data_IF_047846468361
#
_entry.id   IF_047846468361
#
_cell.length_a   1.000
_cell.length_b   1.000
_cell.length_c   1.000
_cell.angle_alpha   90.00
_cell.angle_beta   90.00
_cell.angle_gamma   90.00
#
_symmetry.space_group_name_H-M   'P 1'
#
loop_
_entity.id
_entity.type
_entity.pdbx_description
1 polymer ?
#
# COMPACT_ATOMS: atom_id res chain seq x y z
N UNK A 1 -0.36 7.30 28.67
CA UNK A 1 0.28 8.15 27.89
C UNK A 1 1.35 8.89 28.65
N UNK A 2 2.25 9.05 28.83
CA UNK A 2 3.20 9.81 29.20
C UNK A 2 4.24 10.33 27.82
N UNK A 3 3.98 11.93 28.03
CA UNK A 3 4.58 12.68 26.75
C UNK A 3 6.45 12.43 26.58
N UNK A 4 6.87 11.49 27.43
CA UNK A 4 8.28 11.22 27.87
C UNK A 4 8.41 9.58 27.17
N UNK A 5 7.17 8.82 26.41
CA UNK A 5 7.79 7.95 25.87
C UNK A 5 7.56 8.64 24.43
N UNK A 6 6.48 9.12 23.75
CA UNK A 6 6.74 9.54 22.66
C UNK A 6 8.12 10.63 22.39
N UNK A 7 7.95 11.29 23.23
CA UNK A 7 10.09 11.81 22.74
C UNK A 7 10.45 10.35 22.86
N UNK A 8 10.87 9.83 23.48
CA UNK A 8 11.69 8.40 22.97
C UNK A 8 11.41 7.85 21.46
N UNK A 9 10.01 7.76 21.83
CA UNK A 9 9.68 7.34 20.42
C UNK A 9 10.32 8.27 19.24
N UNK A 10 10.41 9.80 19.27
CA UNK A 10 10.79 10.30 18.52
C UNK A 10 12.64 10.41 17.87
N UNK A 11 12.85 10.20 19.21
CA UNK A 11 14.68 9.81 18.96
C UNK A 11 14.95 8.90 18.34
N UNK A 12 14.40 7.24 18.77
CA UNK A 12 14.51 6.72 17.79
C UNK A 12 14.06 6.46 16.80
N UNK A 13 12.82 7.01 16.08
CA UNK A 13 12.71 7.09 14.65
C UNK A 13 13.46 8.01 13.63
N UNK A 14 14.40 8.98 14.29
CA UNK A 14 15.45 9.84 13.82
C UNK A 14 16.49 9.13 13.69
N UNK A 15 16.98 8.18 14.60
CA UNK A 15 18.41 6.86 14.46
C UNK A 15 18.16 5.46 13.68
N UNK A 16 16.91 5.13 13.78
CA UNK A 16 16.10 4.07 13.24
C UNK A 16 16.70 3.84 11.60
N UNK A 17 17.54 3.18 11.16
CA UNK A 17 18.19 3.09 9.84
C UNK A 17 16.63 2.45 8.98
N UNK A 18 16.40 3.28 8.02
CA UNK A 18 15.51 3.14 6.95
C UNK A 18 15.94 2.05 5.69
N UNK A 19 15.33 0.96 6.24
CA UNK A 19 15.52 0.10 4.79
C UNK A 19 14.59 -0.18 3.81
N UNK A 20 13.75 0.57 4.21
CA UNK A 20 12.55 0.47 2.47
C UNK A 20 12.84 1.48 1.39
N UNK A 21 12.20 1.17 0.64
CA UNK A 21 11.82 2.50 -0.48
C UNK A 21 11.10 3.04 -0.93
N UNK A 22 10.61 4.27 -0.90
CA UNK A 22 9.46 4.89 -1.59
C UNK A 22 9.09 4.46 -2.78
N UNK A 23 8.08 3.84 -3.26
CA UNK A 23 7.62 3.76 -4.68
C UNK A 23 7.16 5.52 -5.17
N UNK A 24 7.96 5.55 -6.21
CA UNK A 24 8.06 6.96 -6.88
C UNK A 24 6.25 7.55 -7.36
N UNK A 25 5.55 8.29 -7.77
CA UNK A 25 4.43 8.30 -8.21
C UNK A 25 5.00 9.01 -9.69
N UNK A 26 3.63 8.95 -10.28
CA UNK A 26 3.81 9.49 -11.84
C UNK A 26 4.42 8.47 -12.41
N UNK A 27 4.90 7.32 -11.98
CA UNK A 27 6.07 6.60 -13.08
C UNK A 27 5.35 5.81 -14.59
N UNK A 28 4.21 5.81 -14.67
CA UNK A 28 4.06 5.83 -16.09
C UNK A 28 4.58 6.23 -17.38
N UNK A 29 5.17 5.36 -18.36
CA UNK A 29 6.00 6.03 -19.45
C UNK A 29 4.67 6.41 -20.58
N UNK A 30 3.09 6.65 -19.91
CA UNK A 30 2.40 7.28 -20.72
C UNK A 30 2.44 8.19 -21.62
N UNK A 31 2.39 8.66 -23.12
CA UNK A 31 2.55 10.43 -23.31
C UNK A 31 1.42 10.94 -22.88
N UNK A 32 1.48 12.36 -22.22
CA UNK A 32 0.87 12.96 -22.10
C UNK A 32 -0.45 13.34 -22.94
N UNK A 33 -0.49 12.87 -24.18
CA UNK A 33 -1.47 12.50 -25.26
C UNK A 33 -1.71 11.68 -26.10
N UNK A 34 -3.13 11.12 -25.89
CA UNK A 34 -3.62 9.62 -26.05
C UNK A 34 -4.42 9.71 -27.41
N UNK A 35 -4.67 8.79 -28.23
CA UNK A 35 -5.89 8.68 -28.65
C UNK A 35 -7.22 8.62 -27.64
N UNK A 36 -8.27 8.72 -28.38
CA UNK A 36 -9.60 8.83 -27.46
C UNK A 36 -10.05 7.53 -27.18
N UNK A 37 -9.95 6.35 -27.42
CA UNK A 37 -10.04 5.01 -27.48
C UNK A 37 -9.02 4.09 -25.92
N UNK A 38 -7.58 5.19 -25.96
CA UNK A 38 -7.13 4.70 -24.59
C UNK A 38 -7.16 5.53 -23.62
N UNK A 39 -7.82 6.74 -23.76
CA UNK A 39 -8.26 8.15 -22.72
C UNK A 39 -8.69 6.96 -21.37
N UNK A 40 -9.71 6.10 -21.59
CA UNK A 40 -10.02 5.62 -20.01
C UNK A 40 -8.77 4.49 -19.50
N UNK A 41 -8.07 3.91 -20.25
CA UNK A 41 -6.90 3.16 -20.04
C UNK A 41 -5.83 4.05 -19.42
N UNK A 42 -5.33 4.91 -19.56
CA UNK A 42 -4.31 5.59 -19.15
C UNK A 42 -5.14 6.71 -17.78
N UNK A 43 -6.47 6.95 -17.47
CA UNK A 43 -6.80 7.44 -16.71
C UNK A 43 -7.23 6.53 -15.42
N UNK A 44 -7.27 5.06 -16.11
CA UNK A 44 -7.00 4.18 -14.53
C UNK A 44 -5.71 3.76 -14.46
N UNK A 45 -4.69 3.64 -15.20
CA UNK A 45 -3.39 3.33 -15.25
C UNK A 45 -2.66 4.43 -14.08
N UNK A 46 -3.08 5.64 -14.35
CA UNK A 46 -2.87 6.60 -13.42
C UNK A 46 -3.25 6.64 -11.87
N UNK A 47 -4.75 6.65 -12.10
CA UNK A 47 -5.34 6.29 -10.72
C UNK A 47 -4.68 5.14 -10.05
N UNK A 48 -5.07 3.93 -10.79
CA UNK A 48 -4.41 2.57 -10.10
C UNK A 48 -3.15 2.65 -9.69
N UNK A 49 -1.88 3.05 -10.66
CA UNK A 49 -0.56 3.43 -10.00
C UNK A 49 -0.23 4.37 -8.52
N UNK A 50 -1.15 5.62 -8.73
CA UNK A 50 -1.16 6.26 -7.43
C UNK A 50 -1.37 5.35 -5.99
N UNK A 51 -2.62 5.05 -6.56
CA UNK A 51 -2.96 4.32 -5.40
C UNK A 51 -2.48 2.98 -4.47
N UNK A 52 -1.62 2.29 -5.58
CA UNK A 52 -0.68 1.54 -5.29
C UNK A 52 0.83 1.75 -4.83
N UNK A 53 0.82 3.17 -5.44
CA UNK A 53 2.55 3.74 -4.38
C UNK A 53 1.68 4.34 -2.87
N UNK A 54 0.73 5.09 -3.11
CA UNK A 54 0.18 5.29 -1.36
C UNK A 54 0.32 4.36 -0.89
N UNK A 55 -0.59 2.92 -1.20
CA UNK A 55 -0.51 1.81 -0.28
C UNK A 55 1.29 1.32 0.00
N UNK A 56 2.02 1.30 -0.87
CA UNK A 56 3.52 0.50 -0.52
C UNK A 56 4.15 1.67 0.41
N UNK A 57 3.49 3.17 0.27
CA UNK A 57 4.67 4.10 0.85
C UNK A 57 3.94 3.92 2.61
N UNK A 58 3.36 3.89 2.73
CA UNK A 58 1.94 3.98 3.71
C UNK A 58 2.60 2.59 4.50
N UNK A 59 2.88 1.15 3.84
CA UNK A 59 3.35 0.35 4.92
C UNK A 59 4.82 0.54 4.82
N UNK A 60 5.53 0.80 4.21
CA UNK A 60 7.26 1.53 4.22
C UNK A 60 7.16 2.52 5.66
N UNK A 61 6.09 3.36 5.29
CA UNK A 61 5.88 4.04 6.40
C UNK A 61 6.17 3.58 7.78
N UNK A 62 4.77 2.55 8.12
CA UNK A 62 4.58 2.24 9.09
C UNK A 62 5.47 0.71 9.57
N UNK A 63 6.29 0.22 8.80
CA UNK A 63 7.20 -0.99 9.07
C UNK A 63 8.21 0.08 9.91
N UNK A 64 9.12 1.16 9.19
CA UNK A 64 9.95 2.17 9.90
C UNK A 64 9.39 2.61 11.25
N UNK A 65 8.14 3.14 11.38
CA UNK A 65 7.30 3.89 12.73
C UNK A 65 7.30 2.64 13.58
N UNK A 66 6.78 1.50 13.66
CA UNK A 66 6.90 0.03 14.15
C UNK A 66 8.60 -0.88 14.62
N UNK A 67 9.43 -0.61 13.91
CA UNK A 67 11.10 -0.76 14.56
C UNK A 67 11.47 0.49 15.47
N UNK A 68 11.04 1.65 15.05
CA UNK A 68 11.40 3.09 15.96
C UNK A 68 10.61 2.33 17.39
N UNK A 69 9.29 1.64 17.15
CA UNK A 69 8.60 1.86 18.41
C UNK A 69 9.19 0.51 19.15
N UNK A 70 9.30 -0.14 18.08
CA UNK A 70 10.34 -1.47 19.19
C UNK A 70 11.36 -1.01 20.27
N UNK A 71 12.28 -0.45 19.64
CA UNK A 71 13.76 -0.06 20.49
C UNK A 71 13.25 0.98 21.31
N UNK A 72 11.90 2.05 20.91
CA UNK A 72 11.37 2.91 22.19
C UNK A 72 10.78 2.05 23.33
N UNK A 73 10.62 1.04 23.45
CA UNK A 73 9.72 0.06 23.93
C UNK A 73 10.98 -0.90 24.91
N UNK A 74 12.25 -0.54 24.49
CA UNK A 74 13.72 -1.42 25.32
C UNK A 74 13.40 -1.22 26.36
N UNK A 75 13.79 -2.09 27.52
CA UNK A 75 13.82 -1.48 28.71
C UNK A 75 12.77 -1.25 29.79
N UNK A 76 11.82 -1.27 29.17
CA UNK A 76 10.64 -0.81 29.73
C UNK A 76 10.20 -1.93 30.14
N UNK A 77 9.16 -1.86 30.97
CA UNK A 77 8.26 -3.23 32.29
C UNK A 77 7.36 -3.58 31.31
N UNK A 78 6.84 -5.18 31.19
CA UNK A 78 6.08 -5.37 30.79
C UNK A 78 4.47 -4.69 30.89
N UNK A 79 4.49 -4.16 31.93
CA UNK A 79 2.96 -3.70 32.12
C UNK A 79 3.18 -2.05 30.88
N UNK A 80 3.87 -1.71 30.97
CA UNK A 80 4.45 -0.43 30.71
C UNK A 80 4.29 -0.48 29.23
N UNK A 81 5.03 -1.77 28.34
CA UNK A 81 4.86 -2.07 27.29
C UNK A 81 3.39 -2.74 27.11
N UNK A 82 2.35 -3.22 27.41
CA UNK A 82 1.42 -3.37 27.17
C UNK A 82 0.30 -2.82 27.58
N UNK A 83 0.63 -1.29 27.90
CA UNK A 83 0.03 0.04 27.63
C UNK A 83 0.64 0.91 26.23
N UNK A 84 1.61 0.79 26.16
CA UNK A 84 2.05 1.46 24.74
C UNK A 84 1.14 0.51 23.51
N UNK A 85 1.15 -0.70 24.11
CA UNK A 85 0.86 -1.84 22.84
C UNK A 85 -0.76 -1.20 22.30
N UNK A 86 -1.56 -1.17 23.35
CA UNK A 86 -2.94 -1.02 23.42
C UNK A 86 -3.21 0.29 23.27
N UNK A 87 -2.33 1.40 23.54
CA UNK A 87 -2.70 2.83 23.33
C UNK A 87 -2.14 3.41 21.63
N UNK A 88 -1.09 2.66 21.34
CA UNK A 88 -0.28 3.68 20.14
C UNK A 88 0.12 2.76 19.33
N UNK A 89 0.88 1.60 19.23
CA UNK A 89 1.16 0.62 18.56
C UNK A 89 -0.02 0.02 17.73
N UNK A 90 -0.91 -0.50 18.88
CA UNK A 90 -1.71 -1.57 18.05
C UNK A 90 -2.50 -1.28 16.93
N UNK A 91 -2.97 0.21 16.33
CA UNK A 91 -3.55 0.82 15.32
C UNK A 91 -2.52 0.74 14.21
N UNK A 92 -1.63 1.09 14.57
CA UNK A 92 -0.14 1.11 13.19
C UNK A 92 -0.04 -0.48 13.10
N UNK A 93 0.22 -1.41 13.76
CA UNK A 93 0.53 -2.98 13.68
C UNK A 93 -0.61 -3.53 12.90
N UNK A 94 -1.69 -3.22 13.33
CA UNK A 94 -3.11 -3.80 13.13
C UNK A 94 -3.41 -3.44 11.23
N UNK A 95 -2.89 -2.10 10.83
CA UNK A 95 -3.48 -1.42 9.41
C UNK A 95 -1.73 -2.34 9.18
N UNK A 96 -0.75 -2.20 9.08
CA UNK A 96 0.42 -2.50 8.93
C UNK A 96 0.41 -4.40 8.50
N UNK A 97 -0.14 -5.47 9.34
CA UNK A 97 -0.57 -6.48 9.08
C UNK A 97 -1.58 -6.50 8.03
N UNK A 98 -2.85 -5.91 8.05
CA UNK A 98 -3.66 -5.76 6.50
C UNK A 98 -2.81 -5.24 5.17
N UNK A 99 -2.30 -4.62 5.03
CA UNK A 99 -1.80 -3.82 3.76
C UNK A 99 -1.17 -4.71 3.30
N UNK A 100 -0.07 -5.66 3.22
CA UNK A 100 0.07 -6.89 2.17
C UNK A 100 -1.10 -7.24 1.78
N UNK A 101 -2.03 -7.73 1.62
CA UNK A 101 -3.39 -8.24 1.09
C UNK A 101 -3.93 -6.90 0.50
N UNK A 102 -4.14 -5.58 1.10
CA UNK A 102 -4.73 -4.45 0.50
C UNK A 102 -4.08 -3.80 -0.66
N UNK A 103 -2.64 -4.33 -0.82
CA UNK A 103 -1.48 -4.18 -1.93
C UNK A 103 -1.33 -5.01 -3.27
N UNK A 104 -1.62 -6.38 -2.60
CA UNK A 104 -1.99 -7.78 -3.57
C UNK A 104 -3.31 -7.15 -4.39
N UNK A 105 -4.67 -6.93 -3.43
CA UNK A 105 -6.06 -7.08 -4.03
C UNK A 105 -6.05 -6.26 -5.16
N UNK A 106 -5.16 -5.25 -4.78
CA UNK A 106 -5.04 -3.37 -5.69
C UNK A 106 -4.25 -3.71 -6.60
N UNK A 107 -3.37 -4.66 -6.72
CA UNK A 107 -2.54 -4.94 -7.96
C UNK A 107 -3.29 -5.89 -8.73
N UNK A 108 -3.98 -6.66 -8.18
CA UNK A 108 -4.88 -8.10 -9.16
C UNK A 108 -5.85 -7.04 -9.88
N UNK A 109 -6.67 -6.27 -8.96
CA UNK A 109 -7.79 -5.57 -9.61
C UNK A 109 -6.95 -4.23 -10.69
N UNK A 110 -6.01 -3.62 -10.14
CA UNK A 110 -5.37 -2.88 -11.45
C UNK A 110 -5.45 -3.71 -12.64
N UNK A 111 -4.56 -4.67 -12.51
CA UNK A 111 -3.84 -5.82 -13.80
C UNK A 111 -5.73 -6.59 -14.80
N UNK A 112 -6.36 -6.92 -13.71
CA UNK A 112 -8.00 -6.65 -14.87
C UNK A 112 -8.18 -5.83 -15.42
N UNK A 113 -8.18 -4.79 -14.67
CA UNK A 113 -9.24 -3.80 -15.27
C UNK A 113 -8.12 -3.33 -16.59
N UNK A 114 -6.97 -3.32 -16.63
CA UNK A 114 -5.97 -2.45 -17.37
C UNK A 114 -5.98 -3.20 -18.34
N UNK A 115 -6.01 -4.69 -18.26
CA UNK A 115 -5.62 -5.73 -19.42
C UNK A 115 -6.90 -5.81 -20.26
N UNK A 116 -8.38 -5.27 -19.66
CA UNK A 116 -9.84 -5.45 -20.29
C UNK A 116 -9.94 -4.40 -21.04
N UNK A 117 -9.49 -3.50 -20.53
CA UNK A 117 -9.48 -1.89 -21.50
C UNK A 117 -8.60 -2.06 -22.53
N UNK A 118 -7.10 -2.83 -22.63
CA UNK A 118 -6.09 -2.67 -23.54
C UNK A 118 -7.05 -3.92 -24.62
N UNK A 119 -7.78 -4.93 -24.06
CA UNK A 119 -8.29 -5.78 -25.05
C UNK A 119 -9.49 -5.12 -25.75
N UNK A 120 -10.44 -4.38 -25.10
CA UNK A 120 -11.12 -3.69 -25.77
C UNK A 120 -10.74 -2.58 -26.85
N UNK A 121 -9.99 -2.04 -26.84
CA UNK A 121 -9.18 -0.61 -26.97
C UNK A 121 -8.39 -1.84 -28.36
N UNK A 122 -7.74 -3.16 -28.58
CA UNK A 122 -7.23 -3.68 -29.55
C UNK A 122 -8.00 -4.63 -29.86
N UNK A 123 -9.00 -6.04 -30.09
CA UNK A 123 -9.47 -6.96 -30.30
C UNK A 123 -11.09 -5.98 -31.03
N UNK A 124 -11.13 -6.53 -32.39
CA UNK A 124 -12.42 -5.98 -32.95
C UNK A 124 -13.66 -7.01 -31.99
N UNK A 125 -13.32 -7.85 -32.20
CA UNK A 125 -14.42 -8.81 -31.84
C UNK A 125 -14.42 -8.94 -29.89
N UNK A 126 -13.88 -8.23 -29.78
CA UNK A 126 -14.04 -7.92 -28.06
C UNK A 126 -15.32 -7.64 -27.47
N UNK A 127 -15.79 -9.15 -26.35
CA UNK A 127 -16.68 -8.77 -25.30
C UNK A 127 -16.30 -8.66 -23.96
N UNK A 128 -17.26 -7.82 -22.98
CA UNK A 128 -16.97 -7.59 -22.28
C UNK A 128 -17.29 -9.05 -21.22
N UNK A 129 -16.52 -9.47 -20.93
CA UNK A 129 -16.37 -10.45 -20.02
C UNK A 129 -15.56 -10.44 -18.56
N UNK A 130 -15.28 -9.47 -18.36
CA UNK A 130 -14.84 -9.27 -16.52
C UNK A 130 -15.42 -9.42 -16.04
N UNK A 131 -15.44 -10.41 -14.98
CA UNK A 131 -15.91 -11.03 -13.51
C UNK A 131 -16.18 -9.84 -12.80
N UNK A 132 -17.23 -9.35 -11.95
CA UNK A 132 -16.97 -8.95 -10.69
C UNK A 132 -16.19 -9.04 -9.88
N UNK A 133 -16.16 -7.68 -9.53
CA UNK A 133 -15.03 -7.24 -9.00
C UNK A 133 -14.77 -8.38 -7.80
N UNK A 134 -15.48 -8.84 -6.94
CA UNK A 134 -15.26 -10.05 -5.60
C UNK A 134 -15.45 -11.39 -6.28
N UNK A 135 -14.91 -11.72 -7.41
CA UNK A 135 -14.90 -12.35 -8.51
C UNK A 135 -13.41 -12.90 -9.08
N UNK A 136 -12.87 -11.74 -8.80
CA UNK A 136 -11.78 -11.22 -9.93
C UNK A 136 -10.22 -11.86 -8.54
N UNK A 137 -10.05 -12.84 -9.23
CA UNK A 137 -8.74 -13.98 -8.63
C UNK A 137 -8.50 -13.69 -6.99
N UNK A 138 -9.46 -13.55 -6.37
CA UNK A 138 -8.90 -13.63 -4.81
C UNK A 138 -8.50 -15.24 -4.24
N UNK A 139 -8.77 -16.20 -4.55
CA UNK A 139 -9.20 -17.60 -4.59
C UNK A 139 -7.34 -17.88 -4.76
N UNK A 140 -6.89 -17.76 -5.84
CA UNK A 140 -5.89 -18.59 -6.32
C UNK A 140 -4.22 -17.52 -5.98
N UNK A 141 -3.79 -18.77 -4.86
CA UNK A 141 -2.74 -18.15 -4.08
C UNK A 141 -1.97 -19.95 -4.48
N UNK A 142 -1.76 -20.32 -5.58
CA UNK A 142 -0.97 -21.64 -5.96
C UNK A 142 0.31 -21.42 -5.56
#
# INVERSE_FOLDING_TARGET
>A
MTIELYRRYRRALKTTPFNGRFMPYNWSPLPNSMTGELLPYSQMLDDFARELANSINDLTHHENRLRAWASALEGLTAQQIMAAQHEIVGDIATVSLGLPYVIRSRFLFAASHLSHQANRARLPDWVDDLPEDDEIYLETAD
#
